data_IF_365946389433
#
_entry.id   IF_365946389433
#
_cell.length_a   1.000
_cell.length_b   1.000
_cell.length_c   1.000
_cell.angle_alpha   90.00
_cell.angle_beta   90.00
_cell.angle_gamma   90.00
#
_symmetry.space_group_name_H-M   'P 1'
#
loop_
_entity.id
_entity.type
_entity.pdbx_description
1 polymer ?
#
# COMPACT_ATOMS: atom_id res chain seq x y z
N UNK A 1 25.00 -5.34 1.70
CA UNK A 1 24.32 -6.38 2.63
C UNK A 1 23.05 -7.24 2.08
N UNK A 2 23.09 -8.52 1.97
CA UNK A 2 21.52 -9.06 1.51
C UNK A 2 20.09 -9.13 1.93
N UNK A 3 19.20 -8.57 1.83
CA UNK A 3 18.03 -8.78 2.77
C UNK A 3 17.68 -10.14 2.79
N UNK A 4 17.23 -10.51 4.40
CA UNK A 4 16.65 -11.80 4.80
C UNK A 4 15.37 -11.94 3.89
N UNK A 5 14.79 -13.20 4.08
CA UNK A 5 13.50 -13.67 3.46
C UNK A 5 12.07 -12.80 4.13
N UNK A 6 12.13 -12.79 5.17
CA UNK A 6 11.35 -11.91 6.22
C UNK A 6 11.63 -10.65 5.62
N UNK A 7 12.12 -9.58 5.63
CA UNK A 7 12.35 -8.21 5.20
C UNK A 7 12.23 -7.92 4.00
N UNK A 8 12.39 -9.09 2.56
CA UNK A 8 11.98 -9.08 1.85
C UNK A 8 10.29 -9.23 1.35
N UNK A 9 9.46 -10.53 2.54
CA UNK A 9 8.57 -10.66 2.31
C UNK A 9 7.83 -8.84 2.74
N UNK A 10 8.15 -8.26 3.66
CA UNK A 10 7.04 -7.30 4.26
C UNK A 10 7.38 -6.03 3.43
N UNK A 11 8.34 -6.34 2.80
CA UNK A 11 8.35 -4.81 1.39
C UNK A 11 7.07 -5.30 0.25
N UNK A 12 7.09 -6.52 0.09
CA UNK A 12 6.27 -7.11 -0.97
C UNK A 12 4.96 -6.80 -0.12
N UNK A 13 4.94 -7.05 0.71
CA UNK A 13 3.24 -6.37 1.39
C UNK A 13 3.38 -5.77 1.16
N UNK A 14 4.00 -4.82 1.98
CA UNK A 14 3.41 -3.10 1.81
C UNK A 14 3.37 -2.21 0.36
N UNK A 15 4.32 -3.25 -0.88
CA UNK A 15 3.81 -2.96 -2.05
C UNK A 15 2.73 -2.93 -2.86
N UNK A 16 2.45 -4.52 -2.12
CA UNK A 16 1.54 -4.87 -2.37
C UNK A 16 -0.25 -4.51 -2.12
N UNK A 17 -0.37 -3.69 -0.86
CA UNK A 17 -1.06 -2.97 0.06
C UNK A 17 -1.47 -1.48 -0.90
N UNK A 18 0.02 -1.23 -1.48
CA UNK A 18 -0.31 0.12 -1.76
C UNK A 18 -1.25 0.02 -3.49
N UNK A 19 -0.89 -0.69 -4.21
CA UNK A 19 -1.35 -1.19 -5.54
C UNK A 19 -2.90 -1.85 -4.96
N UNK A 20 -3.23 -2.69 -4.02
CA UNK A 20 -4.34 -2.91 -4.14
C UNK A 20 -5.06 -1.73 -3.93
N UNK A 21 -4.98 -0.90 -2.93
CA UNK A 21 -5.30 0.25 -2.30
C UNK A 21 -5.42 1.47 -3.84
N UNK A 22 -4.79 1.42 -4.83
CA UNK A 22 -4.98 2.60 -5.74
C UNK A 22 -5.73 1.40 -6.81
N UNK A 23 -6.00 0.36 -6.84
CA UNK A 23 -6.52 -0.36 -7.84
C UNK A 23 -8.09 0.02 -7.18
N UNK A 24 -8.34 -0.52 -5.74
CA UNK A 24 -9.69 -0.44 -5.38
C UNK A 24 -10.38 0.71 -5.40
N UNK A 25 -9.63 1.97 -5.49
CA UNK A 25 -9.81 3.18 -5.04
C UNK A 25 -10.47 3.77 -6.54
N UNK A 26 -9.73 3.26 -7.68
CA UNK A 26 -10.05 3.69 -8.70
C UNK A 26 -11.37 2.81 -9.25
N UNK A 27 -11.20 1.51 -9.03
CA UNK A 27 -13.06 0.78 -9.02
C UNK A 27 -14.11 1.61 -8.43
N UNK A 28 -13.95 1.67 -7.39
CA UNK A 28 -14.94 2.64 -6.69
C UNK A 28 -15.38 3.91 -7.20
N UNK A 29 -14.34 4.74 -7.88
CA UNK A 29 -14.77 5.90 -8.66
C UNK A 29 -15.42 5.56 -9.74
N UNK A 30 -14.86 4.88 -10.68
CA UNK A 30 -15.72 3.98 -12.23
C UNK A 30 -16.85 2.97 -11.57
N UNK A 31 -16.95 2.77 -10.18
CA UNK A 31 -18.20 2.64 -10.11
C UNK A 31 -19.37 3.40 -9.84
N UNK A 32 -18.95 4.37 -9.03
CA UNK A 32 -19.87 5.75 -8.71
C UNK A 32 -19.81 6.70 -10.11
N UNK A 33 -18.67 6.94 -10.96
CA UNK A 33 -19.35 7.22 -12.28
C UNK A 33 -20.50 6.75 -13.20
N UNK A 34 -20.45 5.25 -13.47
CA UNK A 34 -21.51 4.28 -13.88
C UNK A 34 -23.07 4.65 -13.17
N UNK A 35 -23.08 5.05 -12.15
CA UNK A 35 -24.28 4.86 -11.16
C UNK A 35 -24.90 6.45 -11.57
N UNK A 36 -23.83 7.48 -11.26
CA UNK A 36 -24.31 8.97 -11.11
C UNK A 36 -24.58 9.65 -12.49
N UNK A 37 -23.42 9.23 -13.58
CA UNK A 37 -23.15 9.83 -14.57
C UNK A 37 -23.87 9.51 -15.80
N UNK A 38 -25.24 9.99 -15.90
CA UNK A 38 -26.10 9.65 -16.75
C UNK A 38 -25.74 9.62 -17.83
N UNK A 39 -25.72 8.56 -18.90
CA UNK A 39 -25.76 8.12 -20.14
C UNK A 39 -24.06 7.55 -20.55
N UNK A 40 -23.50 8.20 -19.15
CA UNK A 40 -21.75 7.55 -19.35
C UNK A 40 -21.80 5.94 -20.13
N UNK A 41 -23.00 4.99 -18.99
CA UNK A 41 -22.73 3.65 -19.03
C UNK A 41 -23.16 2.98 -20.66
N UNK A 42 -24.25 3.82 -21.10
CA UNK A 42 -24.70 3.62 -22.60
C UNK A 42 -23.05 3.85 -23.63
N UNK A 43 -22.48 5.16 -23.44
CA UNK A 43 -21.60 5.21 -23.92
C UNK A 43 -20.53 4.76 -23.91
N UNK A 44 -20.14 3.97 -22.71
CA UNK A 44 -19.31 2.99 -22.29
C UNK A 44 -19.44 1.63 -22.72
N UNK A 45 -20.66 1.02 -22.81
CA UNK A 45 -21.25 -0.04 -23.60
C UNK A 45 -20.86 0.06 -25.17
N UNK A 46 -21.45 1.09 -26.15
CA UNK A 46 -21.43 1.71 -27.39
C UNK A 46 -19.74 1.27 -27.89
N UNK A 47 -18.81 2.09 -26.96
CA UNK A 47 -17.37 1.94 -27.10
C UNK A 47 -16.64 0.10 -26.89
N UNK A 48 -17.22 -0.25 -25.76
CA UNK A 48 -16.73 -1.82 -25.81
C UNK A 48 -17.48 -2.44 -27.18
N UNK A 49 -18.11 -2.76 -27.55
CA UNK A 49 -19.39 -2.98 -28.82
C UNK A 49 -18.22 -2.44 -30.00
N UNK A 50 -17.93 -1.53 -30.39
CA UNK A 50 -17.07 -0.76 -31.27
C UNK A 50 -15.80 -1.42 -30.97
N UNK A 51 -15.12 -1.21 -29.63
CA UNK A 51 -13.88 -1.79 -29.99
C UNK A 51 -13.59 -4.00 -29.83
N UNK A 52 -14.66 -4.44 -29.69
CA UNK A 52 -15.01 -5.43 -30.35
C UNK A 52 -14.80 -5.73 -31.81
N UNK A 53 -15.99 -4.88 -32.61
CA UNK A 53 -15.79 -5.19 -33.96
C UNK A 53 -14.55 -4.70 -34.91
N UNK A 54 -13.62 -3.86 -33.79
CA UNK A 54 -12.12 -3.21 -34.80
C UNK A 54 -11.38 -4.44 -34.27
N UNK A 55 -11.27 -5.41 -33.27
CA UNK A 55 -10.93 -6.51 -33.19
C UNK A 55 -11.15 -7.78 -34.14
N UNK A 56 -12.24 -8.07 -34.54
CA UNK A 56 -12.94 -8.87 -35.02
C UNK A 56 -12.27 -8.64 -36.77
N UNK A 57 -12.30 -7.18 -36.98
CA UNK A 57 -11.36 -6.57 -38.34
C UNK A 57 -10.19 -6.70 -38.32
N UNK A 58 -9.69 -6.51 -37.48
CA UNK A 58 -8.29 -6.19 -37.34
C UNK A 58 -7.93 -8.01 -37.22
N UNK A 59 -8.42 -9.03 -37.23
CA UNK A 59 -8.04 -10.84 -37.23
C UNK A 59 -8.57 -11.01 -38.79
N UNK A 60 -9.43 -10.36 -39.19
CA UNK A 60 -9.58 -10.27 -40.78
C UNK A 60 -9.03 -9.64 -41.70
N UNK A 61 -7.58 -9.06 -41.05
CA UNK A 61 -6.93 -8.28 -41.94
C UNK A 61 -7.50 -6.58 -42.93
N UNK A 62 -8.54 -6.22 -42.22
CA UNK A 62 -9.32 -5.37 -43.19
C UNK A 62 -8.45 -4.30 -42.65
N UNK A 63 -7.99 -3.86 -42.81
CA UNK A 63 -7.20 -2.05 -42.84
C UNK A 63 -8.18 -1.27 -42.93
N UNK A 64 -9.05 -1.13 -43.67
CA UNK A 64 -9.83 -0.10 -44.27
C UNK A 64 -11.52 -0.10 -43.91
N UNK A 65 -11.23 -1.17 -42.93
CA UNK A 65 -12.61 -1.50 -41.70
C UNK A 65 -12.07 -0.98 -40.76
N UNK A 66 -11.21 -1.06 -40.47
CA UNK A 66 -10.73 -0.47 -39.16
C UNK A 66 -10.59 0.84 -38.84
N UNK A 67 -10.41 1.61 -40.37
CA UNK A 67 -9.82 2.85 -40.05
C UNK A 67 -11.40 3.49 -39.97
N UNK A 68 -12.44 2.84 -40.38
CA UNK A 68 -13.59 3.52 -40.57
C UNK A 68 -14.22 3.31 -39.33
N UNK A 69 -14.02 2.87 -38.34
CA UNK A 69 -14.37 2.89 -37.02
C UNK A 69 -13.49 3.82 -36.21
N UNK A 70 -12.76 4.10 -35.88
CA UNK A 70 -11.70 5.52 -35.69
C UNK A 70 -12.14 6.58 -35.53
N UNK A 71 -13.10 6.98 -36.24
CA UNK A 71 -14.00 8.51 -35.77
C UNK A 71 -14.71 8.05 -34.66
N UNK A 72 -15.92 6.82 -35.27
CA UNK A 72 -16.73 6.92 -34.44
C UNK A 72 -15.98 6.68 -32.60
N UNK A 73 -15.08 5.71 -32.71
CA UNK A 73 -14.43 5.81 -31.40
C UNK A 73 -14.06 6.64 -30.59
N UNK A 74 -13.44 7.91 -31.18
CA UNK A 74 -13.02 9.22 -31.04
C UNK A 74 -14.05 10.20 -30.63
N UNK A 75 -14.92 9.96 -31.25
CA UNK A 75 -16.41 10.60 -30.71
C UNK A 75 -17.00 10.45 -29.82
N UNK A 76 -17.09 8.88 -29.30
CA UNK A 76 -17.55 8.52 -28.14
C UNK A 76 -17.01 8.72 -26.79
N UNK A 77 -15.60 8.95 -27.29
CA UNK A 77 -14.43 8.99 -26.32
C UNK A 77 -14.73 10.74 -25.86
N UNK A 78 -14.73 11.50 -26.83
CA UNK A 78 -14.21 12.55 -25.96
C UNK A 78 -16.43 13.09 -25.67
N UNK A 79 -17.36 12.36 -26.07
CA UNK A 79 -18.56 12.77 -25.38
C UNK A 79 -18.31 11.82 -24.20
N UNK A 80 -18.04 10.89 -23.38
CA UNK A 80 -17.61 10.07 -22.10
C UNK A 80 -16.83 11.40 -21.35
N UNK A 81 -15.71 12.61 -21.88
CA UNK A 81 -15.19 13.41 -21.60
C UNK A 81 -15.77 14.19 -20.86
N UNK A 82 -17.01 14.69 -21.93
CA UNK A 82 -17.72 16.15 -21.66
C UNK A 82 -18.55 15.57 -20.56
N UNK A 83 -19.25 14.28 -20.28
CA UNK A 83 -20.07 14.08 -19.45
C UNK A 83 -19.48 13.95 -18.04
N UNK A 84 -18.11 13.28 -18.11
CA UNK A 84 -17.19 13.56 -16.61
C UNK A 84 -17.32 14.86 -16.54
N UNK A 85 -16.71 16.03 -17.27
CA UNK A 85 -16.12 17.21 -16.98
C UNK A 85 -17.60 17.76 -16.18
N UNK A 86 -18.79 17.82 -16.69
CA UNK A 86 -20.29 18.28 -16.53
C UNK A 86 -20.52 17.60 -14.96
N UNK A 87 -20.06 16.54 -14.95
CA UNK A 87 -19.95 15.62 -13.71
C UNK A 87 -18.91 16.04 -12.53
N UNK A 88 -17.92 16.96 -13.22
CA UNK A 88 -17.01 17.21 -11.83
C UNK A 88 -15.92 16.38 -11.59
N UNK A 89 -15.94 15.36 -12.92
CA UNK A 89 -15.04 13.90 -12.79
C UNK A 89 -14.03 14.49 -13.95
N UNK A 90 -12.48 14.06 -13.59
CA UNK A 90 -11.73 14.22 -14.73
C UNK A 90 -11.70 12.87 -15.03
N UNK A 91 -10.97 12.36 -16.47
CA UNK A 91 -11.09 11.21 -16.60
C UNK A 91 -9.43 10.65 -15.36
N UNK A 92 -8.78 11.12 -15.55
CA UNK A 92 -7.33 10.32 -14.77
C UNK A 92 -8.37 10.53 -13.00
N UNK A 93 -9.35 10.73 -12.54
CA UNK A 93 -10.23 9.96 -11.57
C UNK A 93 -9.93 9.03 -11.29
N UNK A 94 -10.77 8.21 -12.81
CA UNK A 94 -10.86 7.18 -12.85
C UNK A 94 -9.74 5.79 -13.15
N UNK A 95 -8.66 6.75 -12.76
CA UNK A 95 -7.52 5.52 -13.06
C UNK A 95 -6.85 5.32 -11.38
N UNK A 96 -5.81 4.62 -11.69
CA UNK A 96 -5.01 3.50 -10.22
C UNK A 96 -3.80 4.35 -10.00
N UNK A 97 -4.13 5.72 -8.93
CA UNK A 97 -2.88 6.68 -8.34
C UNK A 97 -1.66 5.87 -7.78
N UNK A 98 -0.90 4.97 -8.31
CA UNK A 98 0.26 4.04 -7.92
C UNK A 98 1.13 5.20 -6.80
N UNK A 99 1.51 4.46 -5.41
CA UNK A 99 2.41 5.58 -5.06
C UNK A 99 3.90 5.60 -5.69
N UNK A 100 4.44 4.55 -6.16
CA UNK A 100 5.10 4.72 -7.47
C UNK A 100 5.24 4.99 -9.05
N UNK A 101 5.15 5.95 -9.66
CA UNK A 101 5.12 6.22 -11.18
C UNK A 101 5.72 5.20 -12.04
N UNK A 102 6.94 4.91 -11.24
CA UNK A 102 8.23 4.04 -12.04
C UNK A 102 7.55 2.73 -12.26
N UNK A 103 7.13 2.01 -11.15
CA UNK A 103 6.72 0.74 -11.11
C UNK A 103 5.93 0.04 -11.09
N UNK A 104 4.99 1.29 -10.65
CA UNK A 104 3.52 0.83 -10.27
C UNK A 104 3.49 0.31 -9.23
N UNK A 105 4.26 0.33 -7.94
CA UNK A 105 4.18 -0.25 -6.74
C UNK A 105 4.34 -2.14 -7.00
N UNK A 106 4.99 -2.15 -8.32
CA UNK A 106 5.81 -3.39 -8.54
C UNK A 106 6.90 -3.95 -7.66
N UNK A 107 7.55 -2.86 -7.39
CA UNK A 107 8.73 -3.02 -7.24
C UNK A 107 10.01 -3.41 -8.10
N UNK A 108 9.78 -3.28 -9.15
CA UNK A 108 10.87 -3.84 -10.08
C UNK A 108 10.42 -2.69 -11.13
N UNK A 109 11.36 -1.95 -11.81
CA UNK A 109 11.96 -0.90 -12.88
C UNK A 109 12.73 -1.57 -13.75
N UNK A 110 12.25 -1.74 -14.98
CA UNK A 110 13.75 -1.77 -15.84
C UNK A 110 14.35 -3.77 -15.63
N UNK A 111 13.87 -4.58 -14.97
CA UNK A 111 14.34 -5.59 -14.94
C UNK A 111 15.45 -5.99 -13.51
N UNK A 112 15.35 -4.48 -12.85
CA UNK A 112 16.06 -3.82 -11.59
C UNK A 112 14.70 -3.49 -10.10
N UNK A 113 15.58 -3.56 -8.65
CA UNK A 113 14.94 -3.47 -7.72
C UNK A 113 14.86 -1.36 -8.51
N UNK A 114 13.38 -1.57 -8.09
CA UNK A 114 12.65 0.16 -8.32
C UNK A 114 13.27 1.00 -6.96
N UNK A 115 13.76 2.54 -7.15
CA UNK A 115 13.66 2.91 -6.71
C UNK A 115 13.01 3.32 -5.21
N UNK A 116 12.02 3.03 -5.17
CA UNK A 116 10.68 2.63 -3.85
C UNK A 116 10.66 1.66 -3.42
N UNK A 117 11.15 0.64 -3.79
CA UNK A 117 11.79 -0.72 -3.14
C UNK A 117 12.96 -0.33 -2.51
N UNK A 118 14.34 0.33 -3.07
CA UNK A 118 15.63 0.43 -2.32
C UNK A 118 14.93 1.18 -1.04
N UNK A 119 14.18 2.28 -1.26
CA UNK A 119 13.72 3.05 -0.31
C UNK A 119 13.05 2.47 0.84
N UNK A 120 12.54 1.86 0.51
CA UNK A 120 11.91 0.57 1.62
C UNK A 120 12.39 -0.33 2.75
N UNK A 121 13.62 -0.53 1.68
CA UNK A 121 14.70 -1.75 2.19
C UNK A 121 15.70 -0.97 3.04
N UNK A 122 15.85 0.56 2.80
CA UNK A 122 16.34 1.20 3.87
C UNK A 122 15.67 1.84 5.00
N UNK A 123 14.84 1.70 5.19
CA UNK A 123 13.72 2.32 6.40
C UNK A 123 13.62 1.14 7.05
N UNK A 124 13.64 -0.37 6.17
CA UNK A 124 13.64 -1.33 7.42
C UNK A 124 14.45 -1.74 8.14
N UNK A 125 15.58 -1.46 7.55
CA UNK A 125 17.09 -1.91 7.95
C UNK A 125 17.35 -1.09 9.27
N UNK A 126 16.76 0.12 8.64
CA UNK A 126 17.37 1.78 9.82
C UNK A 126 16.29 1.56 11.05
N UNK A 127 14.99 1.05 10.69
CA UNK A 127 14.02 0.92 11.95
C UNK A 127 14.99 -0.09 12.99
N UNK A 128 15.27 -1.20 12.38
CA UNK A 128 15.66 -2.38 12.94
C UNK A 128 17.33 -2.15 14.22
N UNK A 129 18.21 -1.11 12.84
CA UNK A 129 19.50 -0.61 13.71
C UNK A 129 19.19 0.10 14.78
N UNK A 130 18.34 0.87 15.20
CA UNK A 130 17.47 1.59 16.07
C UNK A 130 16.69 1.15 16.86
N UNK A 131 16.25 -0.01 17.26
CA UNK A 131 15.34 -0.93 17.79
C UNK A 131 16.50 -1.40 18.97
N UNK A 132 17.24 -2.09 18.24
CA UNK A 132 18.88 -2.18 18.28
C UNK A 132 19.94 -1.95 19.42
N UNK A 133 19.62 -0.39 19.03
CA UNK A 133 20.79 0.62 20.00
C UNK A 133 19.63 1.14 21.12
N UNK A 134 17.95 1.25 20.91
CA UNK A 134 17.27 1.08 22.53
C UNK A 134 17.14 0.00 23.17
N UNK A 135 17.46 -1.27 22.75
CA UNK A 135 17.14 -2.74 23.33
C UNK A 135 18.79 -2.27 24.04
N UNK A 136 19.85 -2.05 23.42
CA UNK A 136 20.93 -2.38 23.96
C UNK A 136 21.16 -0.93 25.52
N UNK A 137 20.26 -0.15 24.94
CA UNK A 137 19.89 1.00 26.09
C UNK A 137 18.87 0.89 26.93
N UNK A 138 17.99 0.63 26.66
CA UNK A 138 16.72 0.13 27.68
C UNK A 138 16.77 -1.53 27.82
N UNK A 139 18.10 -1.86 28.38
CA UNK A 139 17.41 -3.49 28.11
C UNK A 139 17.83 -3.59 29.94
N UNK A 140 17.09 -4.95 30.10
CA UNK A 140 16.82 -5.27 31.60
C UNK A 140 17.81 -6.14 32.76
N UNK A 141 19.23 -5.74 32.72
CA UNK A 141 20.09 -6.51 33.05
C UNK A 141 19.79 -5.39 34.83
N UNK A 142 18.91 -5.32 35.28
CA UNK A 142 18.97 -5.01 36.54
C UNK A 142 18.07 -5.69 37.38
N UNK A 143 17.91 -7.31 37.01
CA UNK A 143 17.49 -7.89 38.00
C UNK A 143 18.68 -8.89 38.61
N UNK A 144 19.30 -7.57 39.80
CA UNK A 144 20.25 -8.61 40.64
C UNK A 144 20.14 -9.56 41.64
N UNK A 145 20.29 -10.94 41.74
CA UNK A 145 19.92 -11.29 42.65
C UNK A 145 20.32 -11.41 43.73
N UNK A 146 21.00 -10.72 44.08
CA UNK A 146 21.61 -10.08 45.50
C UNK A 146 21.43 -9.46 46.44
N UNK A 147 20.00 -9.29 46.73
CA UNK A 147 18.83 -8.66 47.41
C UNK A 147 18.09 -9.80 48.21
N UNK A 148 18.60 -10.97 48.00
CA UNK A 148 18.24 -12.29 49.16
C UNK A 148 19.04 -12.17 50.68
N UNK A 149 19.31 -11.11 50.66
CA UNK A 149 20.14 -11.69 52.24
C UNK A 149 19.22 -11.49 53.38
N UNK A 150 18.32 -12.53 53.82
CA UNK A 150 17.53 -13.05 54.50
C UNK A 150 18.07 -12.38 56.16
N UNK A 151 17.87 -11.30 56.60
CA UNK A 151 18.17 -10.50 57.80
C UNK A 151 17.49 -11.68 58.67
N UNK A 152 18.25 -13.01 59.44
CA UNK A 152 17.80 -13.57 60.39
C UNK A 152 17.85 -12.48 61.48
N UNK A 153 16.24 -12.11 61.88
CA UNK A 153 16.13 -11.80 63.25
C UNK A 153 17.16 -11.98 64.40
N UNK A 154 17.84 -11.74 65.05
CA UNK A 154 18.05 -12.04 66.42
C UNK A 154 17.30 -11.55 67.31
N UNK A 155 16.41 -12.60 67.91
CA UNK A 155 15.76 -12.39 69.14
C UNK A 155 16.54 -11.99 70.06
N UNK A 156 16.37 -10.38 70.73
CA UNK A 156 16.98 -9.73 71.88
C UNK A 156 16.22 -9.75 72.80
N UNK A 157 15.44 -9.97 73.94
CA UNK A 157 14.93 -9.57 75.00
C UNK A 157 15.48 -8.26 75.69
N UNK A 158 14.88 -7.41 75.70
CA UNK A 158 15.00 -5.88 76.74
C UNK A 158 13.68 -5.56 77.25
N UNK A 159 13.45 -6.42 78.23
CA UNK A 159 11.81 -5.68 79.26
C UNK A 159 13.28 -5.15 80.11
N UNK A 160 12.32 -3.53 80.62
CA UNK A 160 12.76 -2.90 81.52
C UNK A 160 12.48 -3.32 82.19
N UNK A 161 13.54 -3.28 83.82
CA UNK A 161 13.14 -2.93 85.02
C UNK A 161 11.91 -1.78 85.24
N UNK A 162 11.08 -2.06 86.09
CA UNK A 162 9.73 -0.76 86.75
C UNK A 162 10.70 -1.86 88.27
N UNK A 163 10.81 -1.06 89.25
CA UNK A 163 11.22 -1.37 90.76
C UNK A 163 9.49 -1.85 91.33
N UNK A 164 10.48 -2.15 92.31
CA UNK A 164 9.10 -1.78 93.71
C UNK A 164 10.44 -2.62 94.92
N UNK A 165 10.34 -2.07 96.00
CA UNK A 165 11.08 -2.01 96.86
C UNK A 165 12.93 -2.54 96.76
#
# INVERSE_FOLDING_TARGET
MALTAEQFHEIQEILSERRFRAEKEALEKQREVLEKVSGYADLDEKLRTLSISAMEKAQEGDAEAIRALRPAIQKIREEKRVLLEKAGYSPEDLEAHYSCTLCRDSGIFEGKKCRCFMKLQGDILYKQSKMGEILERENFPVFSWNALTIRRGRHRPAIRRLGNI
#
